data_IF_917194427407
#
_entry.id   IF_917194427407
#
_cell.length_a   1.000
_cell.length_b   1.000
_cell.length_c   1.000
_cell.angle_alpha   90.00
_cell.angle_beta   90.00
_cell.angle_gamma   90.00
#
_symmetry.space_group_name_H-M   'P 1'
#
loop_
_entity.id
_entity.type
_entity.pdbx_description
1 polymer ?
#
# COMPACT_ATOMS: atom_id res chain seq x y z
N UNK A 1 14.77 26.01 5.94
CA UNK A 1 13.82 25.05 7.03
C UNK A 1 14.12 24.76 7.89
N UNK A 2 13.71 25.10 9.47
CA UNK A 2 13.88 24.34 10.69
C UNK A 2 13.80 23.65 10.99
N UNK A 3 14.75 22.26 11.77
CA UNK A 3 14.78 21.07 12.18
C UNK A 3 13.00 20.97 12.90
N UNK A 4 13.14 22.24 13.75
CA UNK A 4 12.00 21.91 15.15
C UNK A 4 10.59 22.33 13.87
N UNK A 5 10.96 22.96 13.50
CA UNK A 5 9.22 23.12 12.36
C UNK A 5 8.51 21.85 11.83
N UNK A 6 9.73 21.13 11.49
CA UNK A 6 9.48 19.25 11.04
C UNK A 6 9.36 18.59 11.84
N UNK A 7 9.59 18.89 13.31
CA UNK A 7 9.17 17.58 14.16
C UNK A 7 7.75 18.29 14.53
N UNK A 8 7.51 19.24 14.86
CA UNK A 8 6.20 19.81 15.14
C UNK A 8 5.18 19.30 14.89
N UNK A 9 5.11 19.42 13.26
CA UNK A 9 4.24 19.54 11.73
C UNK A 9 4.12 17.51 12.14
N UNK A 10 5.03 17.01 12.33
CA UNK A 10 5.37 15.06 12.53
C UNK A 10 4.04 15.18 13.67
N UNK A 11 3.96 15.70 14.53
CA UNK A 11 3.46 15.30 15.74
C UNK A 11 2.12 15.46 15.80
N UNK A 12 2.09 16.75 14.98
CA UNK A 12 0.43 17.23 14.62
C UNK A 12 -0.08 16.04 13.72
N UNK A 13 0.25 15.30 12.57
CA UNK A 13 0.00 14.30 11.57
C UNK A 13 -0.20 13.18 12.31
N UNK A 14 0.48 12.86 13.44
CA UNK A 14 0.41 11.24 14.28
C UNK A 14 -0.95 11.75 15.19
N UNK A 15 -1.39 12.74 15.77
CA UNK A 15 -2.29 13.05 16.28
C UNK A 15 -3.62 13.05 15.60
N UNK A 16 -3.81 13.03 14.42
CA UNK A 16 -4.96 12.91 13.01
C UNK A 16 -5.14 11.40 12.84
N UNK A 17 -4.28 10.48 13.13
CA UNK A 17 -3.83 9.70 12.53
C UNK A 17 -4.80 8.01 13.64
N UNK A 18 -5.68 7.91 14.57
CA UNK A 18 -6.41 7.58 15.25
C UNK A 18 -7.17 6.67 14.44
N UNK A 19 -7.75 6.83 13.21
CA UNK A 19 -9.01 6.03 12.84
C UNK A 19 -8.99 5.68 11.47
N UNK A 20 -7.88 4.37 11.33
CA UNK A 20 -8.13 3.72 10.21
C UNK A 20 -7.77 2.26 10.46
N UNK A 21 -8.65 1.75 10.68
CA UNK A 21 -8.95 -0.25 10.84
C UNK A 21 -10.11 -0.36 11.05
N UNK A 22 -10.98 0.08 10.23
CA UNK A 22 -12.01 -0.27 9.40
C UNK A 22 -12.47 -0.67 7.49
N UNK A 23 -11.00 -1.43 6.95
CA UNK A 23 -10.87 -1.83 5.64
C UNK A 23 -12.02 -3.41 5.80
N UNK A 24 -12.88 -3.39 4.59
CA UNK A 24 -13.68 -3.73 4.80
C UNK A 24 -13.29 -5.39 4.03
N UNK A 25 -13.79 -6.64 5.03
CA UNK A 25 -13.03 -7.87 4.60
C UNK A 25 -13.52 -8.41 3.84
N UNK A 26 -12.99 -8.22 2.61
CA UNK A 26 -13.12 -9.08 1.43
C UNK A 26 -13.66 -10.79 1.48
N UNK A 27 -14.15 -11.03 0.99
CA UNK A 27 -14.53 -12.66 1.53
C UNK A 27 -14.19 -13.49 0.22
N UNK A 28 -13.25 -13.99 0.78
CA UNK A 28 -12.64 -14.91 0.48
C UNK A 28 -12.25 -16.04 -0.61
N UNK A 29 -13.44 -16.73 -0.17
CA UNK A 29 -13.71 -17.76 -0.48
C UNK A 29 -14.83 -17.92 -2.37
N UNK A 30 -14.12 -17.43 -3.31
CA UNK A 30 -14.18 -16.87 -4.59
C UNK A 30 -13.51 -18.36 -5.32
N UNK A 31 -14.32 -18.82 -6.54
CA UNK A 31 -14.25 -19.21 -7.74
C UNK A 31 -13.03 -18.22 -8.51
N UNK A 32 -12.06 -19.21 -9.16
CA UNK A 32 -11.18 -18.92 -10.38
C UNK A 32 -12.07 -17.78 -11.08
N UNK A 33 -13.38 -18.19 -11.83
CA UNK A 33 -14.01 -17.42 -12.70
C UNK A 33 -14.62 -16.33 -12.30
N UNK A 34 -15.15 -16.06 -10.50
CA UNK A 34 -15.27 -15.16 -9.93
C UNK A 34 -13.85 -13.49 -10.00
N UNK A 35 -13.03 -14.45 -9.13
CA UNK A 35 -12.07 -13.47 -9.66
C UNK A 35 -11.58 -12.78 -10.49
N UNK A 36 -11.39 -13.46 -11.47
CA UNK A 36 -11.10 -13.14 -13.19
C UNK A 36 -12.45 -12.05 -13.14
N UNK A 37 -13.86 -12.29 -13.44
CA UNK A 37 -14.77 -11.88 -13.36
C UNK A 37 -14.57 -10.59 -12.76
N UNK A 38 -14.33 -10.07 -10.96
CA UNK A 38 -13.83 -9.12 -10.42
C UNK A 38 -12.98 -8.33 -10.68
N UNK A 39 -11.50 -9.07 -11.31
CA UNK A 39 -10.52 -8.17 -11.89
C UNK A 39 -11.37 -7.35 -13.04
N UNK A 40 -11.69 -8.20 -14.01
CA UNK A 40 -12.36 -7.26 -15.59
C UNK A 40 -12.75 -6.58 -14.96
N UNK A 41 -13.76 -6.16 -13.83
CA UNK A 41 -14.60 -5.13 -13.31
C UNK A 41 -14.17 -4.00 -13.10
N UNK A 42 -12.97 -4.26 -12.35
CA UNK A 42 -11.92 -3.17 -12.03
C UNK A 42 -11.68 -2.44 -13.08
N UNK A 43 -11.40 -2.72 -13.95
CA UNK A 43 -11.16 -1.62 -15.57
C UNK A 43 -11.65 -0.92 -15.84
N UNK A 44 -10.93 0.13 -15.96
CA UNK A 44 -11.41 1.82 -16.36
C UNK A 44 -12.25 2.14 -15.03
N UNK A 45 -11.95 1.60 -13.57
CA UNK A 45 -12.37 2.54 -12.52
C UNK A 45 -11.92 3.63 -12.54
N UNK A 46 -11.61 5.06 -12.07
CA UNK A 46 -11.59 6.34 -11.78
C UNK A 46 -11.77 6.34 -10.43
N UNK A 47 -10.07 6.70 -9.38
CA UNK A 47 -10.64 7.09 -8.22
C UNK A 47 -10.10 8.59 -8.18
N UNK A 48 -10.57 9.44 -7.14
CA UNK A 48 -10.35 10.93 -6.62
C UNK A 48 -9.21 10.94 -5.90
N UNK A 49 -9.53 10.40 -4.45
CA UNK A 49 -8.71 10.58 -3.71
C UNK A 49 -7.37 9.24 -3.58
N UNK A 50 -6.48 9.34 -2.53
CA UNK A 50 -5.36 8.60 -2.64
C UNK A 50 -6.18 7.29 -1.72
N UNK A 51 -7.15 7.26 -0.46
CA UNK A 51 -7.67 6.32 -0.23
C UNK A 51 -8.29 5.16 -1.09
N UNK A 52 -9.15 5.98 -1.69
CA UNK A 52 -9.84 5.44 -2.41
C UNK A 52 -9.13 4.23 -3.62
N UNK A 53 -7.90 4.92 -4.03
CA UNK A 53 -6.72 4.33 -4.99
C UNK A 53 -6.08 3.28 -4.22
N UNK A 54 -5.82 3.41 -2.95
CA UNK A 54 -5.55 2.58 -2.30
C UNK A 54 -6.25 1.09 -2.13
N UNK A 55 -7.74 1.21 -1.78
CA UNK A 55 -8.24 0.37 -1.73
C UNK A 55 -8.94 -0.27 -3.23
N UNK A 56 -8.47 0.51 -4.15
CA UNK A 56 -8.69 -0.31 -5.52
C UNK A 56 -7.41 -0.93 -6.02
N UNK A 57 -6.04 -0.68 -5.46
CA UNK A 57 -4.97 -1.21 -5.75
C UNK A 57 -5.05 -2.36 -4.75
N UNK A 58 -5.15 -2.40 -3.38
CA UNK A 58 -5.47 -3.40 -2.43
C UNK A 58 -6.33 -4.60 -2.97
N UNK A 59 -7.38 -4.58 -3.15
CA UNK A 59 -8.04 -5.05 -3.75
C UNK A 59 -8.38 -6.12 -4.94
N UNK A 60 -7.12 -5.32 -6.29
CA UNK A 60 -6.77 -6.32 -7.42
C UNK A 60 -5.56 -7.01 -6.98
N UNK A 61 -4.59 -6.63 -6.03
CA UNK A 61 -4.01 -7.32 -5.08
C UNK A 61 -3.80 -8.57 -4.52
N UNK A 62 -4.96 -8.87 -3.79
CA UNK A 62 -5.62 -9.62 -2.93
C UNK A 62 -6.18 -10.60 -4.31
N UNK A 63 -7.39 -10.59 -5.23
CA UNK A 63 -7.32 -11.49 -6.55
C UNK A 63 -5.97 -12.03 -6.94
N UNK A 64 -4.88 -10.86 -7.31
CA UNK A 64 -4.11 -11.50 -8.01
C UNK A 64 -3.25 -12.34 -7.74
N UNK A 65 -2.95 -12.16 -6.17
CA UNK A 65 -2.28 -13.10 -5.01
C UNK A 65 -2.67 -14.64 -5.07
N UNK A 66 -4.02 -14.09 -4.80
CA UNK A 66 -4.89 -15.63 -4.79
C UNK A 66 -5.13 -16.50 -6.18
N UNK A 67 -4.77 -15.90 -7.17
CA UNK A 67 -4.77 -16.53 -8.84
C UNK A 67 -3.55 -17.01 -9.30
N UNK A 68 -2.38 -16.32 -8.16
CA UNK A 68 -1.41 -16.98 -8.01
C UNK A 68 -0.89 -17.73 -7.91
N UNK A 69 -1.39 -18.35 -6.38
CA UNK A 69 -1.60 -19.57 -5.13
C UNK A 69 -2.35 -20.76 -6.11
N UNK A 70 -3.05 -20.59 -6.69
CA UNK A 70 -4.05 -21.54 -7.30
C UNK A 70 -3.07 -22.03 -8.48
N UNK A 71 -2.58 -20.81 -8.94
CA UNK A 71 -1.95 -21.60 -10.52
C UNK A 71 -0.19 -22.12 -9.64
N UNK A 72 -0.26 -21.86 -8.97
CA UNK A 72 1.27 -21.99 -8.84
C UNK A 72 1.33 -23.93 -8.36
N UNK A 73 1.92 -24.36 -8.77
CA UNK A 73 2.52 -25.85 -8.81
C UNK A 73 4.22 -25.75 -7.97
N UNK A 74 4.00 -26.17 -6.40
CA UNK A 74 5.04 -26.27 -5.96
C UNK A 74 6.58 -26.69 -6.74
N UNK A 75 7.42 -25.49 -6.95
CA UNK A 75 8.59 -25.65 -7.46
C UNK A 75 9.27 -24.73 -8.28
N UNK A 76 10.17 -24.16 -7.31
CA UNK A 76 10.79 -23.04 -7.70
C UNK A 76 10.70 -21.95 -8.62
N UNK A 77 9.91 -20.86 -8.23
CA UNK A 77 9.27 -20.03 -8.60
C UNK A 77 10.29 -18.45 -8.56
N UNK A 78 11.03 -17.99 -9.67
CA UNK A 78 11.82 -16.99 -9.53
C UNK A 78 11.26 -15.98 -8.81
N UNK A 79 11.67 -15.12 -7.84
CA UNK A 79 11.06 -14.00 -7.47
C UNK A 79 11.28 -12.75 -8.30
N UNK A 80 10.22 -12.29 -9.30
CA UNK A 80 11.17 -11.35 -9.67
C UNK A 80 10.85 -9.94 -9.93
N UNK A 81 11.45 -9.00 -9.07
CA UNK A 81 10.70 -7.47 -8.70
C UNK A 81 10.59 -6.92 -10.66
N UNK A 82 9.19 -6.04 -9.92
CA UNK A 82 9.05 -5.44 -11.45
C UNK A 82 9.12 -4.37 -11.51
N UNK A 83 8.67 -3.48 -10.05
CA UNK A 83 8.58 -2.04 -9.56
C UNK A 83 9.82 -1.43 -10.36
N UNK A 84 9.15 -0.78 -11.33
CA UNK A 84 10.73 0.65 -12.09
C UNK A 84 10.97 1.92 -11.13
N UNK A 85 9.76 2.06 -9.98
CA UNK A 85 10.38 3.56 -9.39
C UNK A 85 10.83 2.82 -7.74
N UNK A 86 11.43 3.62 -6.91
CA UNK A 86 11.47 3.56 -5.47
C UNK A 86 10.52 2.79 -4.70
N UNK A 87 9.40 3.37 -4.68
CA UNK A 87 8.33 2.99 -4.17
C UNK A 87 6.73 2.18 -4.96
N UNK A 88 6.18 0.94 -4.36
CA UNK A 88 5.69 0.68 -5.32
C UNK A 88 4.14 1.66 -4.88
N UNK A 89 3.18 1.74 -6.05
CA UNK A 89 2.36 2.54 -5.54
C UNK A 89 1.11 2.52 -4.83
N UNK A 90 0.71 0.78 -4.69
CA UNK A 90 -0.07 0.48 -4.00
C UNK A 90 0.58 0.90 -2.38
N UNK A 91 1.64 1.35 -1.97
CA UNK A 91 2.27 1.32 -0.94
C UNK A 91 2.57 3.22 -0.57
N UNK A 92 2.57 3.69 -1.90
CA UNK A 92 2.78 4.86 -1.94
C UNK A 92 1.37 5.76 -1.08
N UNK A 93 -0.07 5.08 -1.53
CA UNK A 93 -1.00 5.66 -0.93
C UNK A 93 -1.59 4.86 0.05
N UNK A 94 -0.82 3.67 0.79
CA UNK A 94 -0.81 3.24 2.05
C UNK A 94 -0.48 4.08 2.52
N UNK A 95 0.89 4.30 2.70
CA UNK A 95 1.94 4.97 3.32
C UNK A 95 0.63 6.45 4.05
N UNK A 96 0.44 7.33 2.87
CA UNK A 96 -0.38 8.65 2.89
C UNK A 96 -1.81 8.26 3.66
N UNK A 97 -2.35 7.42 3.61
CA UNK A 97 -3.56 7.05 4.09
C UNK A 97 -3.53 6.71 5.55
N UNK A 98 -2.02 6.14 5.93
CA UNK A 98 -1.94 5.88 7.39
C UNK A 98 -0.87 7.16 8.18
N UNK A 99 -1.27 8.37 7.08
CA UNK A 99 -0.09 9.17 7.70
C UNK A 99 1.45 9.04 7.79
N UNK A 100 2.00 8.49 7.48
CA UNK A 100 3.36 7.32 7.88
C UNK A 100 4.44 7.82 6.59
N UNK A 101 3.95 8.90 6.58
CA UNK A 101 5.10 9.52 4.98
C UNK A 101 6.38 10.21 5.53
N UNK A 102 7.23 10.48 5.90
CA UNK A 102 8.08 11.23 6.01
C UNK A 102 8.41 12.48 4.95
N UNK A 103 9.01 13.83 6.07
CA UNK A 103 9.20 15.17 5.16
C UNK A 103 9.70 15.01 3.82
N UNK A 104 11.02 14.46 3.95
CA UNK A 104 11.52 14.20 2.62
C UNK A 104 10.26 14.15 1.19
N UNK A 105 9.33 12.82 1.70
CA UNK A 105 8.89 12.49 0.33
C UNK A 105 7.60 13.52 0.28
N UNK A 106 7.76 14.30 0.78
CA UNK A 106 6.65 15.62 0.72
C UNK A 106 6.68 16.91 -0.06
N UNK A 107 5.91 17.62 -0.60
CA UNK A 107 5.92 18.93 -0.85
C UNK A 107 5.62 19.77 0.26
N UNK A 108 6.23 21.15 0.33
CA UNK A 108 6.16 22.23 1.33
C UNK A 108 4.43 22.22 2.07
N UNK A 109 3.29 21.98 1.13
CA UNK A 109 2.26 21.41 1.70
C UNK A 109 2.11 20.46 2.35
N UNK A 110 3.13 19.35 2.62
CA UNK A 110 2.80 18.00 2.94
C UNK A 110 1.88 16.97 2.20
N UNK A 111 1.88 17.16 1.00
CA UNK A 111 1.41 16.66 0.27
C UNK A 111 2.22 15.43 -0.13
N UNK A 112 1.92 14.41 -0.99
CA UNK A 112 2.83 13.27 -1.43
C UNK A 112 3.80 13.84 -2.39
N UNK A 113 4.98 13.37 -2.80
CA UNK A 113 5.27 13.34 -3.88
C UNK A 113 5.93 11.97 -4.75
N UNK A 114 5.51 11.35 -5.30
CA UNK A 114 5.37 10.50 -5.90
C UNK A 114 7.26 10.04 -6.34
N UNK A 115 7.83 10.71 -7.07
CA UNK A 115 9.12 11.04 -7.39
C UNK A 115 10.36 10.75 -6.35
N UNK A 116 9.85 11.37 -4.81
CA UNK A 116 10.46 11.29 -3.95
C UNK A 116 9.87 10.47 -2.66
N UNK A 117 9.47 9.54 -2.99
CA UNK A 117 9.05 8.26 -2.14
C UNK A 117 9.82 7.07 -2.48
N UNK A 118 10.30 6.72 -1.13
CA UNK A 118 11.42 5.52 -1.36
C UNK A 118 10.05 4.27 -0.53
N UNK A 119 10.76 2.90 -0.83
CA UNK A 119 9.57 2.11 -0.31
C UNK A 119 10.46 1.39 0.97
N UNK A 120 9.44 1.33 2.01
CA UNK A 120 9.58 1.18 3.50
C UNK A 120 10.18 0.19 4.01
N UNK A 121 11.27 0.01 4.52
CA UNK A 121 12.32 -0.79 4.78
C UNK A 121 11.10 -2.08 5.78
N UNK A 122 10.49 -3.49 5.27
CA UNK A 122 10.05 -4.41 5.43
C UNK A 122 10.61 -4.78 6.71
N UNK A 123 10.83 -4.72 8.10
CA UNK A 123 11.53 -5.67 8.99
C UNK A 123 10.53 -6.95 8.55
N UNK A 124 11.47 -8.59 8.32
CA UNK A 124 10.59 -9.39 8.22
C UNK A 124 10.40 -9.74 9.69
N UNK A 125 9.84 -10.45 10.33
CA UNK A 125 9.39 -10.71 11.49
C UNK A 125 11.00 -11.98 12.32
N UNK A 126 11.77 -12.14 11.94
CA UNK A 126 12.96 -12.40 12.75
C UNK A 126 13.53 -11.50 13.90
N UNK A 127 13.18 -9.99 13.93
CA UNK A 127 13.48 -9.38 15.30
C UNK A 127 12.23 -9.10 15.58
N UNK A 128 11.37 -10.14 15.64
CA UNK A 128 10.00 -9.94 16.76
C UNK A 128 10.69 -10.77 18.02
N UNK A 129 11.01 -9.75 18.99
CA UNK A 129 11.41 -10.58 20.46
C UNK A 129 9.91 -10.13 20.74
N UNK A 130 9.20 -11.58 20.83
CA UNK A 130 7.68 -11.63 21.91
C UNK A 130 8.35 -11.59 23.16
N UNK A 131 8.05 -10.27 23.57
CA UNK A 131 7.69 -9.62 24.71
C UNK A 131 6.43 -10.18 25.46
#
# INVERSE_FOLDING_TARGET
MDSNEIMQRRQKRLASAESSNNLPKINLNLSKEEMLTRLKNLIGLTCTTNTEKFHLLRRRDEFLSKLVNLDSKPGNKFIKGTCQDMCPEKERYMRDVKKSLHFYECDSEGRIVHEKMVKDYSRSAADQVNV
#
